data_IF_618176896979
#
_entry.id   IF_618176896979
#
_cell.length_a   1.000
_cell.length_b   1.000
_cell.length_c   1.000
_cell.angle_alpha   90.00
_cell.angle_beta   90.00
_cell.angle_gamma   90.00
#
_symmetry.space_group_name_H-M   'P 1'
#
loop_
_entity.id
_entity.type
_entity.pdbx_description
1 polymer ?
#
# COMPACT_ATOMS: atom_id res chain seq x y z
N UNK A 1 4.43 14.32 -3.26
CA UNK A 1 4.11 12.99 -3.24
C UNK A 1 2.94 12.78 -2.31
N UNK A 2 1.67 12.11 -3.24
CA UNK A 2 0.41 12.20 -2.65
C UNK A 2 0.42 11.01 -1.46
N UNK A 3 -0.06 11.14 -0.16
CA UNK A 3 -0.35 10.02 0.69
C UNK A 3 -1.79 9.90 0.45
N UNK A 4 -2.03 8.05 0.62
CA UNK A 4 -3.34 7.67 0.69
C UNK A 4 -3.27 6.60 1.75
N UNK A 5 -4.33 6.46 2.88
CA UNK A 5 -4.65 5.12 3.41
C UNK A 5 -5.49 4.05 2.45
N UNK A 6 -4.61 2.65 2.73
CA UNK A 6 -5.48 1.92 1.73
C UNK A 6 -6.45 1.55 2.54
N UNK A 7 -7.75 1.20 2.13
CA UNK A 7 -8.94 0.79 2.73
C UNK A 7 -9.01 -0.34 1.62
N UNK A 8 -10.22 -1.96 2.33
CA UNK A 8 -10.73 -2.04 1.15
C UNK A 8 -12.02 -3.10 2.07
N UNK A 9 -13.39 -3.21 1.19
CA UNK A 9 -14.50 -3.50 1.64
C UNK A 9 -14.68 -5.22 1.55
N UNK A 10 -14.59 -6.09 2.91
CA UNK A 10 -14.27 -7.47 2.69
C UNK A 10 -15.98 -7.80 2.00
N UNK A 11 -16.73 -7.43 2.14
CA UNK A 11 -18.03 -7.96 1.66
C UNK A 11 -18.52 -6.96 0.49
N UNK A 12 -18.25 -7.57 -0.72
CA UNK A 12 -19.13 -7.33 -1.93
C UNK A 12 -20.66 -7.08 -1.98
N UNK A 13 -21.28 -6.88 -0.91
CA UNK A 13 -22.80 -7.08 -1.38
C UNK A 13 -23.14 -5.88 -1.43
N UNK A 14 -22.87 -4.78 -0.30
CA UNK A 14 -22.90 -3.75 -0.22
C UNK A 14 -22.11 -2.42 -1.44
N UNK A 15 -22.69 -1.85 -1.68
CA UNK A 15 -22.59 -0.24 -2.68
C UNK A 15 -20.81 0.05 -2.13
N UNK A 16 -20.00 0.31 -2.81
CA UNK A 16 -18.49 0.47 -2.03
C UNK A 16 -18.35 1.66 -1.75
N UNK A 17 -17.95 1.73 -0.38
CA UNK A 17 -17.28 3.16 0.32
C UNK A 17 -17.37 4.15 -0.45
N UNK A 18 -16.17 4.23 -1.67
CA UNK A 18 -15.99 5.70 -2.36
C UNK A 18 -17.39 6.18 -3.54
N UNK A 19 -17.92 5.58 -3.79
CA UNK A 19 -19.68 6.00 -4.06
C UNK A 19 -20.54 5.79 -3.15
N UNK A 20 -20.52 5.40 -1.94
CA UNK A 20 -21.28 5.81 -0.73
C UNK A 20 -20.75 7.33 -0.29
N UNK A 21 -19.94 7.84 -0.32
CA UNK A 21 -19.11 8.70 0.35
C UNK A 21 -18.65 9.70 -0.40
N UNK A 22 -19.15 9.51 -2.30
CA UNK A 22 -18.86 10.36 -3.53
C UNK A 22 -17.54 10.87 -3.16
N UNK A 23 -16.62 9.89 -3.22
CA UNK A 23 -15.13 9.94 -3.10
C UNK A 23 -14.04 9.70 -4.64
N UNK A 24 -15.36 9.38 -5.43
CA UNK A 24 -14.45 9.73 -6.63
C UNK A 24 -13.38 10.05 -7.74
N UNK A 25 -13.23 11.62 -6.89
CA UNK A 25 -12.26 12.51 -7.91
C UNK A 25 -11.26 12.45 -6.93
N UNK A 26 -11.23 12.09 -5.79
CA UNK A 26 -10.32 12.04 -4.83
C UNK A 26 -9.59 11.09 -4.18
N UNK A 27 -10.51 9.66 -4.28
CA UNK A 27 -9.99 8.39 -4.03
C UNK A 27 -9.00 7.98 -5.31
N UNK A 28 -7.93 6.84 -4.67
CA UNK A 28 -7.34 6.04 -5.76
C UNK A 28 -8.09 4.90 -5.95
N UNK A 29 -9.19 4.94 -6.56
CA UNK A 29 -9.93 3.21 -6.93
C UNK A 29 -9.33 1.98 -7.47
N UNK A 30 -9.22 0.87 -6.75
CA UNK A 30 -8.42 0.01 -7.45
C UNK A 30 -9.66 -1.07 -8.25
N UNK A 31 -8.76 -1.73 -9.43
CA UNK A 31 -9.70 -2.18 -10.51
C UNK A 31 -11.13 -2.56 -10.20
N UNK A 32 -11.61 -3.36 -9.10
CA UNK A 32 -12.36 -4.32 -8.60
C UNK A 32 -13.29 -3.74 -7.79
N UNK A 33 -12.77 -2.08 -7.30
CA UNK A 33 -13.97 -1.02 -6.95
C UNK A 33 -14.02 -1.15 -5.40
N UNK A 34 -13.79 -2.33 -4.76
CA UNK A 34 -13.47 -2.52 -3.62
C UNK A 34 -12.03 -2.63 -2.62
N UNK A 35 -11.29 -2.42 -3.77
CA UNK A 35 -10.25 -1.76 -2.78
C UNK A 35 -9.57 0.00 -2.99
N UNK A 36 -9.58 0.90 -2.44
CA UNK A 36 -9.04 2.12 -2.67
C UNK A 36 -7.96 2.64 -1.58
N UNK A 37 -7.65 3.61 -2.09
CA UNK A 37 -6.83 4.51 -1.28
C UNK A 37 -7.48 6.26 -0.72
N UNK A 38 -7.43 6.56 0.09
CA UNK A 38 -8.32 7.76 0.32
C UNK A 38 -7.29 8.87 0.75
N UNK A 39 -7.36 10.12 0.58
CA UNK A 39 -5.84 11.14 0.90
C UNK A 39 -5.79 11.03 2.51
N UNK A 40 -4.97 10.72 2.91
CA UNK A 40 -4.15 11.15 3.69
C UNK A 40 -3.30 11.78 4.86
N UNK A 41 -3.63 12.75 5.54
CA UNK A 41 -2.85 13.53 6.62
C UNK A 41 -3.09 12.52 8.20
N UNK A 42 -2.74 12.21 8.98
CA UNK A 42 -2.81 11.68 10.25
C UNK A 42 -4.16 12.46 11.17
N UNK A 43 -4.12 14.00 11.14
CA UNK A 43 -5.23 14.80 11.39
C UNK A 43 -6.60 14.54 10.23
N UNK A 44 -6.14 14.36 9.14
CA UNK A 44 -7.55 14.60 8.42
C UNK A 44 -8.45 13.09 8.19
N UNK A 45 -7.37 12.17 8.23
CA UNK A 45 -7.67 10.65 8.98
C UNK A 45 -8.43 10.33 9.97
N UNK A 46 -7.80 10.63 11.48
CA UNK A 46 -8.48 10.92 12.67
C UNK A 46 -9.99 11.48 12.81
N UNK A 47 -10.04 12.73 12.01
CA UNK A 47 -11.21 13.68 11.99
C UNK A 47 -12.38 13.36 11.16
N UNK A 48 -11.87 12.30 10.07
CA UNK A 48 -12.66 11.54 9.40
C UNK A 48 -13.10 10.17 10.04
N UNK A 49 -12.30 9.62 10.86
CA UNK A 49 -12.84 8.23 11.72
C UNK A 49 -13.92 8.83 12.77
N UNK A 50 -13.72 9.91 12.89
CA UNK A 50 -14.28 10.65 14.27
C UNK A 50 -15.80 11.34 14.17
N UNK A 51 -16.51 10.90 12.80
CA UNK A 51 -17.40 11.45 11.98
C UNK A 51 -17.91 9.71 12.47
N UNK A 52 -19.55 10.10 12.74
CA UNK A 52 -19.96 9.15 12.98
C UNK A 52 -20.97 8.28 12.37
N UNK A 53 -21.28 9.06 10.85
CA UNK A 53 -22.06 8.45 9.59
C UNK A 53 -21.01 8.04 8.92
N UNK A 54 -19.56 8.51 8.67
CA UNK A 54 -18.26 7.49 8.51
C UNK A 54 -17.80 6.09 9.22
N UNK A 55 -17.88 5.85 10.46
CA UNK A 55 -17.75 5.04 11.39
C UNK A 55 -18.55 4.14 10.89
N UNK A 56 -20.09 4.40 10.81
CA UNK A 56 -21.53 3.34 10.53
C UNK A 56 -20.96 3.14 9.64
N UNK A 57 -20.50 3.40 7.97
CA UNK A 57 -20.33 3.25 6.89
C UNK A 57 -19.40 2.08 6.97
N UNK A 58 -18.27 2.47 7.50
CA UNK A 58 -17.18 1.77 7.59
C UNK A 58 -17.83 0.12 9.04
N UNK A 59 -18.68 0.02 9.72
CA UNK A 59 -19.26 -1.14 10.23
C UNK A 59 -19.95 -1.76 9.35
N UNK A 60 -20.79 -1.18 8.46
CA UNK A 60 -21.55 -2.02 8.00
C UNK A 60 -21.78 -2.35 6.56
N UNK A 61 -20.80 -1.97 6.10
CA UNK A 61 -19.96 -1.94 4.82
C UNK A 61 -18.86 -3.03 5.26
N UNK A 62 -18.56 -3.48 6.39
CA UNK A 62 -17.22 -4.23 6.27
C UNK A 62 -15.96 -3.37 6.06
N UNK A 63 -15.66 -2.16 6.28
CA UNK A 63 -14.55 -1.50 5.68
C UNK A 63 -13.43 -1.93 6.60
N UNK A 64 -12.25 -2.14 5.95
CA UNK A 64 -11.08 -3.11 6.59
C UNK A 64 -9.99 -2.00 6.35
N UNK A 65 -8.83 -1.51 7.28
CA UNK A 65 -7.93 -1.00 6.86
C UNK A 65 -6.85 -1.48 6.80
N UNK A 66 -5.58 -0.85 5.93
CA UNK A 66 -4.88 -2.53 5.48
C UNK A 66 -3.40 -1.99 6.50
N UNK A 67 -3.15 -3.23 6.72
CA UNK A 67 -2.13 -3.28 7.60
C UNK A 67 -0.99 -4.14 6.69
N UNK A 68 0.52 -4.00 7.40
CA UNK A 68 1.42 -4.58 6.27
C UNK A 68 2.53 -5.10 7.56
N UNK A 69 2.53 -6.45 7.16
CA UNK A 69 3.23 -7.25 7.99
C UNK A 69 4.42 -7.52 7.08
N UNK A 70 5.40 -8.16 7.58
CA UNK A 70 6.71 -8.44 6.97
C UNK A 70 6.11 -9.79 6.38
N UNK A 71 5.52 -10.77 6.38
CA UNK A 71 5.25 -11.71 5.41
C UNK A 71 4.26 -10.69 4.24
N UNK A 72 3.65 -10.05 4.19
CA UNK A 72 3.00 -8.79 3.37
C UNK A 72 4.00 -8.10 2.46
N UNK A 73 4.52 -7.66 2.86
CA UNK A 73 5.47 -6.67 2.36
C UNK A 73 6.36 -7.72 1.46
N UNK A 74 7.10 -9.10 1.95
CA UNK A 74 8.09 -9.75 1.17
C UNK A 74 7.10 -10.22 0.18
N UNK A 75 5.73 -10.79 0.37
CA UNK A 75 5.05 -11.09 -0.45
C UNK A 75 4.64 -9.85 -1.56
N UNK A 76 4.69 -8.96 -1.41
CA UNK A 76 4.91 -7.84 -2.72
C UNK A 76 5.99 -7.72 -3.21
N UNK A 77 7.19 -7.57 -2.25
CA UNK A 77 8.47 -7.27 -3.27
C UNK A 77 8.91 -8.33 -3.80
N UNK A 78 8.47 -9.61 -4.05
CA UNK A 78 8.64 -10.94 -4.31
C UNK A 78 7.40 -11.21 -5.74
N UNK A 79 6.58 -10.14 -5.63
CA UNK A 79 5.77 -9.60 -7.06
C UNK A 79 5.89 -8.75 -7.42
N UNK A 80 7.21 -8.02 -6.99
CA UNK A 80 7.22 -6.20 -7.75
C UNK A 80 7.12 -6.24 -9.37
N UNK A 81 7.44 -6.79 -10.02
CA UNK A 81 7.41 -7.26 -11.52
C UNK A 81 6.47 -7.27 -11.93
N UNK A 82 4.96 -7.70 -11.26
CA UNK A 82 3.50 -7.83 -12.02
C UNK A 82 2.75 -6.39 -11.59
N UNK A 83 3.56 -5.58 -11.19
CA UNK A 83 3.18 -4.14 -10.91
C UNK A 83 4.17 -3.23 -11.55
N UNK A 84 5.09 -3.03 -11.85
CA UNK A 84 5.84 -2.95 -12.95
C UNK A 84 7.12 -1.91 -11.91
N UNK A 85 6.92 -2.39 -10.35
CA UNK A 85 7.73 -1.32 -9.46
C UNK A 85 9.45 -2.67 -9.28
N UNK A 86 10.40 -2.07 -8.99
CA UNK A 86 11.73 -2.06 -8.33
C UNK A 86 11.66 -1.65 -7.45
N UNK A 87 12.13 -2.52 -6.44
CA UNK A 87 12.12 -2.08 -4.58
C UNK A 87 13.58 -1.50 -4.51
N UNK A 88 14.15 -0.14 -4.47
CA UNK A 88 14.92 0.64 -3.84
C UNK A 88 15.50 0.91 -2.76
N UNK A 89 14.78 0.82 -1.46
CA UNK A 89 15.25 0.82 -0.34
C UNK A 89 14.17 0.43 0.60
N UNK A 90 14.35 0.20 1.94
CA UNK A 90 13.39 -0.39 3.28
C UNK A 90 13.98 0.80 4.48
N UNK A 91 12.98 1.32 5.48
CA UNK A 91 13.18 1.33 6.81
C UNK A 91 12.61 0.14 7.48
N UNK A 92 13.43 -0.36 8.33
CA UNK A 92 13.37 -1.37 9.47
C UNK A 92 13.06 -0.74 10.90
N UNK A 93 12.48 -1.35 12.02
CA UNK A 93 12.01 -0.81 13.14
C UNK A 93 13.59 -0.51 13.50
N UNK A 94 13.51 0.35 14.70
CA UNK A 94 14.79 0.90 15.95
C UNK A 94 16.07 1.13 15.08
N UNK A 95 15.59 2.13 13.92
CA UNK A 95 16.47 2.63 13.12
C UNK A 95 18.02 2.24 12.88
N UNK A 96 17.22 0.85 12.18
CA UNK A 96 18.58 -0.12 11.61
C UNK A 96 18.57 0.13 10.22
N UNK A 97 20.42 0.65 9.81
CA UNK A 97 20.16 0.81 8.49
C UNK A 97 20.93 -0.29 7.62
N UNK A 98 19.82 -0.92 6.59
CA UNK A 98 20.06 -1.88 6.26
C UNK A 98 21.18 -2.08 5.20
N UNK A 99 21.70 -0.77 4.77
CA UNK A 99 23.12 -1.18 4.16
C UNK A 99 24.01 -1.19 5.21
N UNK A 100 24.22 -1.12 6.46
CA UNK A 100 25.08 -2.04 6.89
C UNK A 100 25.44 -3.67 6.55
N UNK A 101 23.98 -4.28 6.02
CA UNK A 101 23.98 -5.84 6.03
C UNK A 101 23.89 -5.51 3.93
N UNK A 102 23.94 -4.75 3.55
CA UNK A 102 24.00 -4.93 1.85
C UNK A 102 25.79 -5.06 1.87
N UNK A 103 26.57 -4.38 2.03
CA UNK A 103 27.74 -4.54 1.99
C UNK A 103 28.07 -3.61 0.38
N UNK A 104 27.03 -2.75 -0.33
CA UNK A 104 27.67 -1.82 -1.08
C UNK A 104 26.56 -2.41 -1.90
N UNK A 105 25.75 -3.76 -1.98
CA UNK A 105 25.18 -4.32 -2.82
C UNK A 105 23.55 -3.51 -2.94
N UNK A 106 23.36 -3.43 -3.82
CA UNK A 106 21.51 -2.95 -4.09
C UNK A 106 20.77 -4.13 -3.37
N UNK A 107 19.71 -3.72 -3.07
CA UNK A 107 18.40 -4.44 -2.48
C UNK A 107 17.84 -4.95 -3.31
N UNK A 108 17.82 -6.53 -3.37
CA UNK A 108 17.28 -7.45 -4.17
C UNK A 108 16.22 -8.33 -3.35
N UNK A 109 14.86 -8.76 -3.76
CA UNK A 109 14.33 -9.61 -2.68
C UNK A 109 14.61 -10.85 -2.07
N UNK A 110 15.41 -11.69 -3.00
CA UNK A 110 16.39 -12.89 -2.10
C UNK A 110 16.85 -12.32 -1.02
N UNK A 111 18.05 -11.13 -1.01
CA UNK A 111 18.86 -11.11 0.03
C UNK A 111 17.67 -10.26 1.46
N UNK A 112 17.13 -9.35 0.95
CA UNK A 112 15.95 -8.83 1.82
C UNK A 112 15.56 -9.91 2.43
N UNK A 113 14.75 -11.12 2.23
CA UNK A 113 14.20 -12.27 2.89
C UNK A 113 15.22 -12.72 3.84
N UNK A 114 16.40 -12.68 3.26
CA UNK A 114 17.27 -13.44 4.25
C UNK A 114 17.82 -12.64 5.41
N UNK A 115 17.74 -11.81 5.40
CA UNK A 115 18.18 -10.65 6.53
C UNK A 115 17.33 -10.28 7.45
N UNK A 116 15.94 -10.07 7.12
CA UNK A 116 14.42 -10.25 7.68
C UNK A 116 14.10 -10.94 8.69
N UNK A 117 14.35 -12.58 8.23
CA UNK A 117 14.69 -13.57 8.20
C UNK A 117 15.30 -14.14 9.64
N UNK A 118 16.43 -13.99 9.55
CA UNK A 118 17.60 -14.20 10.15
C UNK A 118 17.52 -13.50 11.34
N UNK A 119 17.66 -11.77 11.34
CA UNK A 119 17.14 -11.26 12.41
C UNK A 119 15.98 -10.67 12.58
N UNK A 120 15.11 -11.31 12.40
CA UNK A 120 13.52 -10.65 12.94
C UNK A 120 13.31 -9.00 13.00
N UNK A 121 13.64 -8.42 12.02
CA UNK A 121 13.57 -7.31 11.62
C UNK A 121 12.38 -6.78 11.52
N UNK A 122 11.74 -5.77 12.27
CA UNK A 122 9.95 -5.55 11.59
C UNK A 122 10.21 -4.36 10.54
N UNK A 123 10.12 -4.55 8.61
CA UNK A 123 9.85 -3.94 8.27
C UNK A 123 8.85 -2.52 8.37
N UNK A 124 9.19 -1.18 8.35
CA UNK A 124 7.90 -0.29 9.00
C UNK A 124 7.63 0.86 7.59
N UNK A 125 8.39 0.41 6.15
CA UNK A 125 8.65 1.27 4.92
C UNK A 125 8.99 0.57 3.71
N UNK A 126 8.80 0.78 3.21
CA UNK A 126 9.02 -0.33 1.65
C UNK A 126 9.01 1.03 0.50
N UNK A 127 10.03 1.41 -0.37
CA UNK A 127 10.45 2.36 -1.51
C UNK A 127 10.70 0.89 -2.62
N UNK A 128 9.70 1.95 -3.73
CA UNK A 128 9.88 1.39 -5.01
C UNK A 128 10.21 2.41 -6.24
N UNK A 129 10.60 2.03 -7.15
CA UNK A 129 10.57 3.05 -8.35
C UNK A 129 9.82 2.39 -9.24
N UNK A 130 9.00 3.04 -9.95
CA UNK A 130 8.32 2.72 -11.26
C UNK A 130 9.52 2.66 -12.41
N UNK A 131 8.61 1.86 -13.48
CA UNK A 131 9.34 2.19 -14.87
C UNK A 131 9.80 3.79 -15.24
N UNK A 132 8.99 4.66 -14.95
CA UNK A 132 9.22 5.77 -15.26
C UNK A 132 9.73 6.91 -14.40
N UNK A 133 10.54 6.01 -13.03
CA UNK A 133 11.03 6.14 -12.25
C UNK A 133 10.37 7.03 -11.09
N UNK A 134 8.97 6.75 -11.12
CA UNK A 134 8.04 7.61 -9.91
C UNK A 134 8.56 7.24 -8.83
N UNK A 135 8.50 7.60 -7.32
CA UNK A 135 8.40 6.90 -6.38
C UNK A 135 7.46 6.55 -5.92
N UNK A 136 7.22 5.01 -5.22
CA UNK A 136 5.97 4.61 -4.86
C UNK A 136 6.34 3.90 -3.54
N UNK A 137 6.03 4.41 -2.05
CA UNK A 137 5.89 4.28 -0.83
C UNK A 137 5.17 3.43 -0.46
N UNK A 138 5.10 2.64 0.75
CA UNK A 138 4.30 1.82 1.42
C UNK A 138 4.63 1.32 2.46
N UNK A 139 3.80 1.96 3.44
CA UNK A 139 3.93 1.60 5.49
C UNK A 139 3.85 0.73 5.60
N UNK A 140 4.03 0.33 7.01
CA UNK A 140 3.14 -0.62 7.77
C UNK A 140 1.84 -0.38 8.05
N UNK A 141 1.36 0.37 8.64
CA UNK A 141 0.21 1.04 8.67
C UNK A 141 -0.88 1.05 7.47
N UNK A 142 -0.34 0.87 6.22
CA UNK A 142 -1.24 0.57 5.25
C UNK A 142 -1.31 2.22 4.57
N UNK A 143 -0.07 2.83 4.62
CA UNK A 143 -0.61 4.35 3.97
C UNK A 143 0.20 4.30 3.11
N UNK A 144 0.20 4.27 1.33
CA UNK A 144 0.82 4.26 0.22
C UNK A 144 0.90 5.56 -0.48
N UNK A 145 2.15 5.85 -0.50
CA UNK A 145 2.67 7.11 -0.67
C UNK A 145 3.17 7.52 -2.54
N UNK A 146 2.44 7.99 -2.85
CA UNK A 146 2.74 8.03 -4.61
C UNK A 146 3.30 9.69 -4.94
N UNK A 147 4.06 9.21 -6.10
CA UNK A 147 4.71 10.65 -6.65
C UNK A 147 3.42 11.44 -7.61
N UNK A 148 3.75 12.53 -8.12
CA UNK A 148 2.74 13.32 -8.80
C UNK A 148 2.97 13.35 -10.07
N UNK A 149 1.86 13.45 -11.09
CA UNK A 149 2.20 13.26 -12.88
C UNK A 149 2.57 12.09 -13.19
N UNK A 150 1.87 10.74 -12.18
CA UNK A 150 1.85 9.64 -12.70
C UNK A 150 1.68 9.55 -14.29
N UNK A 151 2.19 8.65 -15.44
CA UNK A 151 1.13 8.54 -16.50
C UNK A 151 0.03 7.15 -16.41
N UNK A 152 -0.55 7.25 -17.34
CA UNK A 152 -1.90 6.55 -17.49
C UNK A 152 -1.43 5.06 -17.03
N UNK A 153 -0.01 4.47 -17.83
CA UNK A 153 0.34 3.16 -17.21
C UNK A 153 0.45 2.68 -15.74
N UNK A 154 1.44 4.03 -15.33
CA UNK A 154 1.17 3.76 -13.75
C UNK A 154 0.63 3.81 -12.72
N UNK A 155 -0.38 4.69 -13.53
CA UNK A 155 -2.10 4.76 -12.95
C UNK A 155 -2.49 3.25 -12.49
N UNK A 156 -2.94 2.39 -13.99
CA UNK A 156 -3.22 1.44 -14.17
C UNK A 156 -3.06 0.43 -13.50
N UNK A 157 -0.85 0.29 -13.02
CA UNK A 157 -0.30 -0.20 -12.11
C UNK A 157 -0.55 -0.20 -10.93
N UNK A 158 -0.51 1.11 -10.46
CA UNK A 158 -1.07 1.59 -8.95
C UNK A 158 -2.40 1.14 -8.71
N UNK A 159 -3.16 0.73 -9.27
CA UNK A 159 -4.70 0.21 -9.20
C UNK A 159 -4.94 -0.94 -9.02
N UNK A 160 -4.12 -2.16 -9.69
CA UNK A 160 -3.49 -3.33 -9.74
C UNK A 160 -2.91 -3.69 -7.97
N UNK A 161 -2.01 -2.61 -7.64
CA UNK A 161 -1.07 -3.02 -6.48
C UNK A 161 -2.21 -2.73 -5.26
N UNK A 162 -3.37 -1.63 -5.57
CA UNK A 162 -3.94 -1.17 -4.89
C UNK A 162 -5.08 -2.44 -4.07
N UNK A 163 -5.80 -3.01 -5.79
CA UNK A 163 -6.18 -4.47 -5.51
C UNK A 163 -5.50 -5.58 -4.75
N UNK A 164 -4.38 -5.56 -5.12
CA UNK A 164 -3.66 -6.84 -4.50
C UNK A 164 -3.17 -6.62 -3.00
N UNK A 165 -3.10 -5.20 -2.67
CA UNK A 165 -2.85 -4.76 -1.29
C UNK A 165 -4.29 -5.63 -0.23
N UNK A 166 -5.20 -5.09 -0.73
CA UNK A 166 -6.83 -4.99 -0.06
C UNK A 166 -6.68 -6.86 0.01
N UNK A 167 -6.90 -7.74 -0.86
CA UNK A 167 -7.00 -8.59 -1.72
C UNK A 167 -6.46 -10.17 -1.76
N UNK A 168 -4.71 -9.72 -1.42
CA UNK A 168 -3.86 -10.82 -2.08
C UNK A 168 -3.75 -11.38 -3.41
N UNK A 169 -3.34 -12.43 -3.62
CA UNK A 169 -2.56 -12.70 -4.89
C UNK A 169 -3.89 -13.46 -5.70
N UNK A 170 -5.05 -13.37 -5.25
CA UNK A 170 -5.93 -14.17 -6.01
C UNK A 170 -6.94 -13.35 -6.76
N UNK A 171 -6.32 -11.69 -6.75
CA UNK A 171 -7.27 -10.93 -7.80
C UNK A 171 -6.29 -10.64 -8.83
N UNK A 172 -5.20 -11.62 -9.02
CA UNK A 172 -4.23 -10.39 -10.38
C UNK A 172 -4.18 -11.99 -11.08
N UNK A 173 -5.44 -12.89 -11.27
CA UNK A 173 -5.69 -14.15 -11.89
C UNK A 173 -6.67 -13.85 -12.78
#
# INVERSE_FOLDING_TARGET
MNFYKILFQASKKTTPLHKQLSLNDTALVGKNGYSFGIQYSPESYNTWLMDEKIFEIFVHSSVKQLIMTNYKFLNLINRQNEFNLNIVDCKLGNNIDIDSFLQGEKIDPETLNIIIDNHKFQILQVYFRSKDKHMITLKSNGVLGVDSELSEGEINDIKKLIDFLGFGPAVLV
#
